data_IF_153590905002
#
_entry.id   IF_153590905002
#
_cell.length_a   1.000
_cell.length_b   1.000
_cell.length_c   1.000
_cell.angle_alpha   90.00
_cell.angle_beta   90.00
_cell.angle_gamma   90.00
#
_symmetry.space_group_name_H-M   'P 1'
#
loop_
_entity.id
_entity.type
_entity.pdbx_description
1 polymer ?
#
# COMPACT_ATOMS: atom_id res chain seq x y z
N UNK A 1 -4.03 19.85 21.17
CA UNK A 1 -4.27 20.31 19.95
C UNK A 1 -4.88 19.50 18.82
N UNK A 2 -6.08 19.57 19.31
CA UNK A 2 -6.75 18.67 17.89
C UNK A 2 -6.38 18.88 17.04
N UNK A 3 -6.25 17.65 15.64
CA UNK A 3 -5.72 18.07 14.54
C UNK A 3 -6.95 17.51 13.77
N UNK A 4 -7.89 18.56 12.96
CA UNK A 4 -8.60 18.44 12.08
C UNK A 4 -8.32 18.29 10.68
N UNK A 5 -9.09 16.92 10.46
CA UNK A 5 -8.52 16.03 8.90
C UNK A 5 -9.05 17.29 8.04
N UNK A 6 -8.65 18.06 7.30
CA UNK A 6 -8.93 18.89 6.02
C UNK A 6 -9.77 18.11 5.23
N UNK A 7 -10.05 17.24 4.57
CA UNK A 7 -11.12 16.33 3.63
C UNK A 7 -11.75 15.60 3.38
N UNK A 8 -13.16 16.05 4.00
CA UNK A 8 -14.23 15.75 3.84
C UNK A 8 -15.05 15.71 2.58
N UNK A 9 -14.67 16.56 1.42
CA UNK A 9 -15.14 17.43 0.63
C UNK A 9 -14.87 16.03 -0.89
N UNK A 10 -15.95 15.69 -1.02
CA UNK A 10 -16.26 14.23 -2.06
C UNK A 10 -15.38 14.77 -3.57
N UNK A 11 -15.49 16.50 -4.06
CA UNK A 11 -14.84 17.04 -5.41
C UNK A 11 -13.63 16.79 -4.98
N UNK A 12 -12.94 17.37 -4.00
CA UNK A 12 -11.13 17.01 -3.95
C UNK A 12 -10.91 15.75 -4.48
N UNK A 13 -11.71 14.35 -3.69
CA UNK A 13 -11.17 13.69 -3.61
C UNK A 13 -11.72 13.20 -5.61
N UNK A 14 -13.15 13.40 -6.50
CA UNK A 14 -12.57 12.96 -7.56
C UNK A 14 -11.89 13.32 -8.51
N UNK A 15 -10.94 14.81 -7.98
CA UNK A 15 -10.66 15.69 -9.08
C UNK A 15 -8.82 14.87 -8.70
N UNK A 16 -8.96 14.58 -7.38
CA UNK A 16 -7.86 13.52 -7.06
C UNK A 16 -7.42 12.80 -8.12
N UNK A 17 -8.74 11.96 -8.06
CA UNK A 17 -8.83 10.34 -8.84
C UNK A 17 -8.24 10.87 -10.02
N UNK A 18 -8.96 11.62 -11.09
CA UNK A 18 -9.19 11.87 -12.26
C UNK A 18 -7.81 12.39 -12.79
N UNK A 19 -6.87 13.14 -11.87
CA UNK A 19 -5.28 13.53 -12.13
C UNK A 19 -4.65 12.58 -11.99
N UNK A 20 -4.85 11.61 -10.90
CA UNK A 20 -3.44 10.28 -10.98
C UNK A 20 -2.78 9.76 -12.14
N UNK A 21 -3.30 9.58 -13.43
CA UNK A 21 -2.52 9.07 -14.08
C UNK A 21 -1.41 10.26 -15.05
N UNK A 22 -2.00 11.29 -15.32
CA UNK A 22 -1.07 13.01 -15.62
C UNK A 22 -0.20 12.60 -14.79
N UNK A 23 0.36 11.91 -13.13
CA UNK A 23 0.68 12.65 -12.52
C UNK A 23 1.95 11.42 -12.36
N UNK A 24 1.36 10.38 -12.53
CA UNK A 24 2.23 8.91 -12.37
C UNK A 24 2.83 9.02 -13.83
N UNK A 25 2.68 9.75 -15.41
CA UNK A 25 2.89 10.42 -16.01
C UNK A 25 4.16 11.13 -16.10
N UNK A 26 3.61 12.37 -15.17
CA UNK A 26 4.86 13.48 -14.41
C UNK A 26 5.91 12.78 -13.96
N UNK A 27 5.97 11.81 -13.19
CA UNK A 27 7.54 11.45 -12.51
C UNK A 27 8.52 11.12 -13.69
N UNK A 28 8.20 10.81 -14.62
CA UNK A 28 8.99 10.90 -15.89
C UNK A 28 9.97 9.58 -15.24
N UNK A 29 9.58 8.57 -14.79
CA UNK A 29 10.10 7.62 -14.26
C UNK A 29 10.27 6.20 -15.02
N UNK A 30 11.48 5.80 -14.93
CA UNK A 30 11.26 4.73 -16.15
C UNK A 30 10.54 3.60 -15.86
N UNK A 31 9.32 2.49 -16.97
CA UNK A 31 8.79 1.46 -16.62
C UNK A 31 7.55 1.82 -15.93
N UNK A 32 7.61 2.71 -14.96
CA UNK A 32 6.66 3.53 -13.99
C UNK A 32 5.31 3.47 -14.35
N UNK A 33 4.81 3.59 -15.45
CA UNK A 33 3.36 3.60 -16.06
C UNK A 33 3.05 2.38 -16.22
N UNK A 34 4.16 1.03 -16.85
CA UNK A 34 3.71 0.13 -16.65
C UNK A 34 3.87 -0.96 -15.56
N UNK A 35 4.42 -0.75 -14.78
CA UNK A 35 4.34 -1.15 -13.45
C UNK A 35 3.13 -0.94 -13.00
N UNK A 36 2.99 0.48 -13.12
CA UNK A 36 1.82 1.09 -11.98
C UNK A 36 0.11 0.45 -12.88
N UNK A 37 0.59 0.47 -14.15
CA UNK A 37 -0.70 -0.23 -15.08
C UNK A 37 -0.72 -2.04 -14.14
N UNK A 38 0.20 -2.33 -14.19
CA UNK A 38 0.78 -3.88 -13.69
C UNK A 38 -0.96 -4.01 -12.09
N UNK A 39 0.10 -3.23 -11.01
CA UNK A 39 -0.63 -3.10 -9.85
C UNK A 39 -1.38 -2.96 -9.32
N UNK A 40 -2.21 -1.95 -10.30
CA UNK A 40 -3.50 -1.37 -10.47
C UNK A 40 -4.72 -2.70 -10.67
N UNK A 41 -4.34 -2.80 -12.14
CA UNK A 41 -5.43 -3.34 -13.31
C UNK A 41 -5.50 -4.97 -12.48
N UNK A 42 -4.26 -5.34 -13.94
CA UNK A 42 -3.83 -6.41 -14.33
C UNK A 42 -3.48 -7.67 -12.69
N UNK A 43 -2.65 -6.99 -11.81
CA UNK A 43 -2.74 -7.89 -10.29
C UNK A 43 -3.42 -8.97 -9.63
N UNK A 44 -4.60 -7.02 -9.27
CA UNK A 44 -5.44 -7.65 -8.49
C UNK A 44 -6.91 -8.65 -9.14
N UNK A 45 -6.82 -8.40 -10.72
CA UNK A 45 -7.43 -9.50 -11.25
C UNK A 45 -6.78 -10.68 -11.73
N UNK A 46 -5.45 -10.90 -11.48
CA UNK A 46 -4.94 -12.25 -11.62
C UNK A 46 -5.06 -13.22 -10.40
N UNK A 47 -5.17 -12.19 -8.89
CA UNK A 47 -5.25 -12.47 -7.77
C UNK A 47 -6.70 -13.55 -7.64
N UNK A 48 -7.46 -12.84 -7.98
CA UNK A 48 -9.17 -12.80 -8.16
C UNK A 48 -9.71 -14.32 -9.15
N UNK A 49 -8.90 -14.18 -9.95
CA UNK A 49 -9.07 -15.40 -11.02
C UNK A 49 -8.53 -16.14 -10.55
N UNK A 50 -7.90 -16.73 -9.18
CA UNK A 50 -7.45 -18.13 -8.71
C UNK A 50 -8.08 -17.98 -7.56
N UNK A 51 -9.12 -17.84 -7.32
CA UNK A 51 -10.11 -17.88 -5.96
C UNK A 51 -11.09 -19.03 -6.38
N UNK A 52 -11.10 -20.49 -5.17
CA UNK A 52 -11.33 -19.84 -4.03
C UNK A 52 -9.86 -19.61 -2.87
N UNK A 53 -8.49 -20.09 -3.89
CA UNK A 53 -7.39 -20.26 -3.30
C UNK A 53 -6.00 -19.28 -3.59
N UNK A 54 -6.60 -17.93 -3.51
CA UNK A 54 -5.63 -16.49 -4.08
C UNK A 54 -4.39 -16.82 -3.12
N UNK A 55 -3.27 -16.49 -4.53
CA UNK A 55 -2.07 -16.49 -4.30
C UNK A 55 -1.06 -15.70 -4.95
N UNK A 56 -0.20 -14.87 -4.61
CA UNK A 56 0.87 -14.01 -5.74
C UNK A 56 2.14 -15.17 -5.97
N UNK A 57 2.62 -14.92 -7.34
CA UNK A 57 3.86 -15.57 -7.56
C UNK A 57 4.80 -14.95 -6.98
N UNK A 58 5.98 -15.12 -7.27
CA UNK A 58 7.58 -14.63 -7.12
C UNK A 58 7.49 -13.75 -8.03
N UNK A 59 7.25 -13.96 -9.28
CA UNK A 59 7.88 -13.22 -10.75
C UNK A 59 6.70 -11.67 -9.99
N UNK A 60 5.30 -11.66 -9.82
CA UNK A 60 4.39 -11.41 -9.44
C UNK A 60 4.43 -9.87 -8.62
N UNK A 61 5.31 -10.90 -7.03
CA UNK A 61 5.81 -10.22 -6.02
C UNK A 61 7.07 -8.92 -6.26
N UNK A 62 7.87 -9.63 -7.23
CA UNK A 62 9.19 -9.10 -7.61
C UNK A 62 8.64 -7.86 -8.31
N UNK A 63 7.68 -7.92 -9.41
CA UNK A 63 7.28 -6.58 -10.43
C UNK A 63 6.32 -5.57 -9.31
N UNK A 64 6.02 -6.07 -8.70
CA UNK A 64 4.96 -5.26 -6.98
C UNK A 64 6.46 -4.87 -6.68
N UNK A 65 7.19 -5.62 -6.39
CA UNK A 65 8.72 -5.11 -5.12
C UNK A 65 8.95 -4.17 -6.43
N UNK A 66 9.18 -3.84 -7.77
CA UNK A 66 9.66 -3.21 -8.81
C UNK A 66 8.76 -1.80 -8.75
N UNK A 67 7.72 -2.13 -8.79
CA UNK A 67 6.84 -0.99 -8.93
C UNK A 67 6.69 -0.15 -7.40
N UNK A 68 6.99 -0.77 -6.20
CA UNK A 68 7.27 -0.07 -4.72
C UNK A 68 8.63 0.95 -4.94
N UNK A 69 9.61 0.17 -5.34
CA UNK A 69 10.81 0.60 -5.55
C UNK A 69 11.09 1.98 -6.35
N UNK A 70 10.48 1.52 -7.94
CA UNK A 70 10.45 2.77 -8.45
C UNK A 70 9.66 4.27 -8.38
N UNK A 71 8.74 4.11 -7.28
CA UNK A 71 8.24 4.81 -6.54
C UNK A 71 8.49 5.73 -5.57
N UNK A 72 9.24 4.88 -4.64
CA UNK A 72 9.71 5.03 -3.62
C UNK A 72 11.72 5.24 -3.57
N UNK A 73 11.79 5.48 -2.48
CA UNK A 73 13.32 5.16 -2.17
C UNK A 73 13.72 3.81 -3.02
N UNK A 74 14.79 3.62 -3.62
CA UNK A 74 15.07 2.76 -4.79
C UNK A 74 16.40 2.02 -3.39
N UNK A 75 16.01 0.49 -3.56
CA UNK A 75 16.36 -0.55 -2.35
C UNK A 75 16.86 -1.59 -3.35
N UNK A 76 18.00 -2.15 -4.18
CA UNK A 76 17.72 -2.97 -5.16
C UNK A 76 18.10 -4.42 -4.59
N UNK A 77 18.91 -4.28 -3.22
CA UNK A 77 18.91 -5.46 -2.33
C UNK A 77 17.28 -6.46 -1.63
N UNK A 78 16.18 -5.15 -1.96
CA UNK A 78 14.92 -5.90 -1.48
C UNK A 78 14.84 -6.90 -2.79
N UNK A 79 14.70 -6.13 -4.28
CA UNK A 79 14.46 -6.95 -5.09
C UNK A 79 15.12 -8.29 -5.65
N UNK A 80 16.12 -8.45 -5.19
CA UNK A 80 17.39 -9.57 -5.28
C UNK A 80 16.70 -10.14 -4.30
N UNK A 81 16.29 -10.23 -3.03
CA UNK A 81 15.70 -11.36 -2.28
C UNK A 81 14.50 -11.35 -2.55
N UNK A 82 13.62 -10.57 -3.04
CA UNK A 82 12.40 -11.34 -4.01
C UNK A 82 11.82 -12.46 -4.66
N UNK A 83 13.33 -11.85 -5.71
CA UNK A 83 13.34 -12.59 -7.02
C UNK A 83 13.97 -13.51 -7.13
N UNK A 84 14.76 -14.29 -5.76
CA UNK A 84 15.50 -15.41 -5.13
C UNK A 84 14.57 -16.16 -4.52
N UNK A 85 13.09 -15.96 -4.30
CA UNK A 85 13.01 -16.69 -3.13
C UNK A 85 12.02 -17.87 -4.22
N UNK A 86 11.47 -19.22 -3.33
CA UNK A 86 11.10 -19.81 -4.14
C UNK A 86 9.56 -19.79 -4.45
N UNK A 87 8.92 -20.36 -5.51
CA UNK A 87 7.60 -19.92 -5.36
C UNK A 87 6.09 -20.56 -4.66
N UNK A 88 6.64 -22.06 -4.68
CA UNK A 88 5.85 -22.01 -3.76
C UNK A 88 6.05 -21.79 -2.34
N UNK A 89 7.02 -21.19 -1.84
CA UNK A 89 7.21 -20.45 -0.62
C UNK A 89 6.09 -19.21 -0.60
N UNK A 90 6.32 -18.56 -1.39
CA UNK A 90 5.40 -17.12 -1.92
C UNK A 90 3.88 -17.59 -1.97
N UNK A 91 3.75 -18.46 -3.06
CA UNK A 91 2.46 -18.71 -2.49
C UNK A 91 1.62 -19.70 -1.55
N UNK A 92 2.39 -20.31 -0.48
CA UNK A 92 1.71 -20.83 0.60
C UNK A 92 2.05 -19.37 1.63
N UNK A 93 2.94 -18.56 1.60
CA UNK A 93 2.69 -17.37 2.35
C UNK A 93 1.78 -16.35 2.18
N UNK A 94 0.94 -16.39 0.84
CA UNK A 94 0.36 -15.29 0.61
C UNK A 94 -1.40 -15.91 0.68
N UNK A 95 -1.32 -17.32 0.37
CA UNK A 95 -2.62 -17.76 0.41
C UNK A 95 -2.93 -17.77 2.02
N UNK A 96 -2.52 -18.27 3.24
CA UNK A 96 -2.63 -17.70 4.54
C UNK A 96 -2.71 -16.70 4.78
N UNK A 97 -2.23 -15.61 4.27
CA UNK A 97 -2.15 -14.16 4.50
C UNK A 97 -3.38 -13.73 4.15
N UNK A 98 -3.86 -14.05 2.54
CA UNK A 98 -5.05 -14.22 2.41
C UNK A 98 -6.52 -14.58 3.20
N UNK A 99 -6.42 -15.83 3.55
CA UNK A 99 -7.36 -16.49 4.08
C UNK A 99 -7.69 -15.85 5.85
N UNK A 100 -6.38 -14.71 6.74
CA UNK A 100 -6.18 -14.52 7.74
C UNK A 100 -7.31 -13.29 7.89
N UNK A 101 -7.72 -12.87 6.51
CA UNK A 101 -8.37 -11.50 6.45
C UNK A 101 -9.73 -11.94 7.35
N UNK A 102 -10.72 -10.67 7.75
CA UNK A 102 -9.71 -9.45 7.88
C UNK A 102 -8.88 -9.08 8.82
N UNK A 103 -7.81 -10.00 9.99
CA UNK A 103 -7.15 -10.07 10.68
C UNK A 103 -6.01 -9.63 9.89
N UNK A 104 -5.93 -7.90 10.17
CA UNK A 104 -4.34 -7.79 9.16
C UNK A 104 -3.36 -7.82 10.25
N UNK A 105 -3.09 -8.03 11.23
CA UNK A 105 -2.00 -8.81 11.98
C UNK A 105 -1.51 -9.68 11.62
N UNK A 106 -2.57 -10.47 11.54
CA UNK A 106 -1.93 -12.17 11.55
C UNK A 106 -1.41 -12.57 9.69
N UNK A 107 -2.43 -11.35 8.84
CA UNK A 107 -2.19 -11.08 7.48
C UNK A 107 -1.05 -10.84 7.12
N UNK A 108 -0.16 -9.77 7.60
CA UNK A 108 0.88 -9.27 7.55
C UNK A 108 1.64 -10.09 7.82
N UNK A 109 1.94 -10.88 9.02
CA UNK A 109 2.69 -11.61 9.55
C UNK A 109 2.90 -13.01 8.86
N UNK A 110 2.27 -13.47 8.17
CA UNK A 110 2.06 -14.42 7.11
C UNK A 110 2.88 -14.30 5.87
N UNK A 111 2.49 -13.09 5.76
CA UNK A 111 3.72 -12.53 4.70
C UNK A 111 5.54 -12.13 5.02
N UNK A 112 5.22 -11.27 6.28
CA UNK A 112 6.52 -11.17 6.46
C UNK A 112 7.79 -11.86 6.84
N UNK A 113 7.49 -13.32 6.71
CA UNK A 113 8.14 -14.71 6.57
C UNK A 113 8.78 -14.59 5.49
N UNK A 114 8.88 -13.85 4.28
CA UNK A 114 9.47 -13.87 3.17
C UNK A 114 10.53 -13.04 3.31
N UNK A 115 12.08 -13.50 2.53
CA UNK A 115 12.91 -12.18 2.69
C UNK A 115 12.59 -11.40 1.88
N UNK A 116 13.27 -10.24 2.55
CA UNK A 116 12.56 -8.73 1.76
C UNK A 116 11.58 -8.14 1.73
N UNK A 117 10.18 -9.25 2.15
CA UNK A 117 9.37 -8.28 2.31
C UNK A 117 8.86 -8.06 4.13
N UNK A 118 8.46 -6.59 3.75
CA UNK A 118 8.47 -6.18 5.17
C UNK A 118 6.57 -5.29 5.35
N UNK A 119 6.24 -5.16 6.69
CA UNK A 119 5.17 -5.00 6.62
C UNK A 119 4.94 -3.67 5.25
N UNK A 120 5.09 -2.74 4.67
CA UNK A 120 4.85 -2.03 3.89
C UNK A 120 4.97 -2.46 2.51
N UNK A 121 5.15 -4.00 2.17
CA UNK A 121 5.28 -4.36 1.14
C UNK A 121 4.12 -5.62 1.01
N UNK A 122 4.51 -6.18 2.66
CA UNK A 122 2.97 -7.02 2.45
C UNK A 122 1.77 -6.23 2.51
N UNK A 123 1.24 -5.39 3.10
CA UNK A 123 0.66 -4.75 2.74
C UNK A 123 -0.26 -3.97 1.60
N UNK A 124 1.20 -4.20 0.68
CA UNK A 124 1.14 -3.54 -1.11
C UNK A 124 -0.33 -4.98 -1.02
N UNK A 125 0.57 -6.40 -0.83
CA UNK A 125 0.17 -7.43 -1.15
C UNK A 125 -1.05 -7.49 -0.84
N UNK A 126 -1.71 -7.20 -0.01
CA UNK A 126 -2.81 -7.23 0.74
C UNK A 126 -3.88 -6.38 0.33
N UNK A 127 -3.65 -5.13 0.00
CA UNK A 127 -4.00 -4.23 -0.86
C UNK A 127 -4.46 -4.58 -1.97
N UNK A 128 -3.79 -4.88 -3.03
CA UNK A 128 -4.19 -5.42 -4.13
C UNK A 128 -4.94 -6.85 -4.40
N UNK A 129 -5.37 -7.47 -2.95
CA UNK A 129 -6.08 -8.46 -3.22
C UNK A 129 -7.40 -8.39 -2.45
N UNK A 130 -7.60 -7.43 -1.20
CA UNK A 130 -8.85 -7.08 -0.63
C UNK A 130 -8.34 -5.36 -0.08
N UNK A 131 -8.84 -4.57 -1.48
CA UNK A 131 -8.39 -2.94 -0.67
C UNK A 131 -9.66 -2.67 0.19
N UNK A 132 -10.71 -2.81 0.12
CA UNK A 132 -11.50 -2.51 1.18
C UNK A 132 -10.84 -2.87 2.60
N UNK A 133 -10.26 -4.10 2.69
CA UNK A 133 -9.78 -4.44 4.15
C UNK A 133 -8.83 -3.84 4.71
N UNK A 134 -7.62 -3.66 3.39
CA UNK A 134 -6.35 -4.31 3.52
C UNK A 134 -5.78 -2.74 3.65
N UNK A 135 -5.60 -1.74 4.30
CA UNK A 135 -4.95 -0.44 4.03
C UNK A 135 -3.12 -0.86 3.84
N UNK A 136 -2.57 -0.41 2.41
CA UNK A 136 -1.37 -0.60 2.23
C UNK A 136 -0.43 1.02 2.68
N UNK A 137 0.60 1.02 3.56
CA UNK A 137 1.13 1.06 3.93
C UNK A 137 2.57 1.85 3.07
N UNK A 138 3.01 2.58 3.03
CA UNK A 138 4.29 2.55 1.56
C UNK A 138 4.90 3.60 2.19
N UNK A 139 6.53 3.55 2.05
CA UNK A 139 8.15 3.86 2.56
C UNK A 139 8.32 5.90 2.13
N UNK A 140 7.82 6.37 1.26
CA UNK A 140 7.19 7.25 0.77
C UNK A 140 7.38 8.69 1.69
N UNK A 141 6.72 8.34 3.11
CA UNK A 141 6.34 9.28 4.02
C UNK A 141 7.84 10.16 4.26
N UNK A 142 8.74 10.31 3.89
CA UNK A 142 9.64 11.32 4.54
C UNK A 142 10.73 11.75 2.94
N UNK A 143 10.18 12.83 2.47
CA UNK A 143 11.07 13.94 1.98
C UNK A 143 11.17 15.43 2.53
N UNK A 144 11.55 16.11 3.22
CA UNK A 144 11.40 17.53 3.58
C UNK A 144 11.28 18.39 2.38
N UNK A 145 11.24 17.69 1.69
CA UNK A 145 11.02 18.64 0.09
C UNK A 145 9.63 18.45 -0.40
N UNK A 146 8.94 17.93 0.09
CA UNK A 146 6.82 17.27 -0.04
C UNK A 146 6.17 18.43 0.74
N UNK A 147 6.40 19.40 1.44
CA UNK A 147 5.87 20.34 2.03
C UNK A 147 5.73 21.87 1.21
N UNK A 148 6.67 21.59 -0.55
CA UNK A 148 6.96 22.93 -1.14
C UNK A 148 6.53 22.68 -2.45
N UNK A 149 6.63 21.34 -3.06
CA UNK A 149 6.58 20.96 -4.14
C UNK A 149 5.07 19.46 -4.76
N UNK A 150 4.68 19.63 -4.85
CA UNK A 150 3.83 18.43 -5.74
C UNK A 150 2.73 18.24 -4.89
N UNK A 151 1.34 19.18 -4.89
CA UNK A 151 -0.27 19.25 -3.82
C UNK A 151 -0.85 17.60 -4.53
N UNK A 152 -0.28 16.70 -5.14
CA UNK A 152 -1.15 16.13 -6.19
C UNK A 152 -0.83 14.35 -6.70
N UNK A 153 -0.11 13.76 -5.87
CA UNK A 153 0.05 12.45 -6.05
C UNK A 153 -0.81 11.51 -5.62
N UNK A 154 -2.41 11.06 -5.65
CA UNK A 154 -3.72 10.95 -4.56
C UNK A 154 -4.77 10.63 -5.34
N UNK A 155 -4.58 9.69 -6.13
CA UNK A 155 -6.18 9.75 -7.08
C UNK A 155 -6.65 8.05 -7.15
N UNK A 156 -5.50 6.98 -7.21
CA UNK A 156 -5.97 5.63 -7.34
C UNK A 156 -5.19 4.94 -5.93
N UNK A 157 -5.35 5.61 -4.56
CA UNK A 157 -4.63 4.75 -3.72
C UNK A 157 -5.21 5.73 -2.33
N UNK A 158 -6.75 5.88 -2.83
CA UNK A 158 -7.55 6.48 -1.72
C UNK A 158 -8.31 5.53 -1.66
N UNK A 159 -7.46 4.12 -0.52
CA UNK A 159 -8.10 3.96 0.73
C UNK A 159 -7.34 4.52 2.17
N UNK A 160 -5.66 5.01 1.47
CA UNK A 160 -4.70 5.20 2.15
C UNK A 160 -4.56 6.78 2.67
N UNK A 161 -3.70 7.10 1.68
CA UNK A 161 -2.13 7.78 1.79
C UNK A 161 -2.54 9.33 2.38
N UNK A 162 -2.99 10.35 2.28
CA UNK A 162 -3.39 11.82 3.12
C UNK A 162 -3.90 11.48 4.07
N UNK A 163 -4.81 10.68 5.02
CA UNK A 163 -5.17 10.02 6.10
C UNK A 163 -4.02 9.33 6.27
N UNK A 164 -3.36 8.51 5.74
CA UNK A 164 -1.86 7.61 6.12
C UNK A 164 -0.86 8.78 6.70
N UNK A 165 -0.29 9.53 6.00
CA UNK A 165 0.82 10.65 6.27
C UNK A 165 0.15 11.37 7.65
N UNK A 166 -0.93 12.08 7.82
CA UNK A 166 -1.16 12.51 8.88
C UNK A 166 -1.55 11.47 10.10
N UNK A 167 -2.17 10.60 9.72
CA UNK A 167 -2.34 9.86 10.52
C UNK A 167 -1.18 8.81 11.35
N UNK A 168 -0.50 8.82 10.39
CA UNK A 168 1.15 8.09 10.61
C UNK A 168 1.51 9.11 11.72
N UNK A 169 2.19 10.44 11.22
CA UNK A 169 2.41 11.22 12.30
C UNK A 169 1.70 11.23 13.23
N UNK A 170 0.40 11.64 13.46
CA UNK A 170 -0.19 11.76 14.42
C UNK A 170 -0.20 10.34 15.71
N UNK A 171 0.14 9.15 14.77
CA UNK A 171 0.25 7.57 15.89
C UNK A 171 1.46 7.47 16.41
N UNK A 172 2.61 7.80 15.26
CA UNK A 172 4.36 7.43 15.74
C UNK A 172 5.20 8.47 15.82
N UNK A 173 4.64 10.03 16.03
CA UNK A 173 5.53 11.14 15.96
C UNK A 173 6.38 11.13 14.28
N UNK A 174 7.37 11.75 14.36
CA UNK A 174 8.88 11.74 13.59
C UNK A 174 9.36 10.40 13.44
N UNK A 175 8.90 9.15 14.17
CA UNK A 175 9.31 7.96 13.66
C UNK A 175 9.25 7.50 12.08
N UNK A 176 10.71 6.74 11.93
CA UNK A 176 10.75 6.05 10.57
C UNK A 176 10.81 4.66 11.08
N UNK A 177 10.14 4.26 11.98
CA UNK A 177 9.94 3.10 12.28
C UNK A 177 8.89 2.51 11.30
N UNK A 178 8.83 1.32 10.67
CA UNK A 178 7.91 0.46 9.88
C UNK A 178 7.69 -0.98 10.31
N UNK A 179 7.81 -1.23 11.79
CA UNK A 179 7.37 -2.33 12.35
C UNK A 179 5.86 -2.76 12.42
N UNK A 180 5.66 -4.06 12.47
CA UNK A 180 4.37 -4.61 12.19
C UNK A 180 3.10 -3.69 14.14
N UNK A 181 3.92 -3.23 14.56
CA UNK A 181 3.20 -2.36 16.35
C UNK A 181 2.62 -1.00 14.99
N UNK A 182 2.83 -0.69 14.48
CA UNK A 182 3.03 1.06 13.71
C UNK A 182 2.50 0.60 13.01
N UNK A 183 1.88 -0.47 11.98
CA UNK A 183 1.03 -0.28 11.16
C UNK A 183 -0.44 -1.14 11.52
N UNK A 184 -0.04 -1.54 12.50
CA UNK A 184 -1.24 -1.90 13.19
C UNK A 184 -1.98 -0.93 13.66
N UNK A 185 -1.79 -0.04 14.47
CA UNK A 185 -1.78 1.24 14.96
C UNK A 185 -2.47 2.43 14.21
N UNK A 186 -1.96 2.43 13.03
CA UNK A 186 -2.14 3.18 11.86
C UNK A 186 -3.27 1.99 11.22
N UNK A 187 -4.25 1.18 11.28
CA UNK A 187 -4.97 0.23 10.38
C UNK A 187 -6.18 0.95 11.37
N UNK A 188 -6.01 0.11 12.75
CA UNK A 188 -6.82 0.74 14.14
C UNK A 188 -7.35 2.38 13.62
N UNK A 189 -6.97 3.08 13.87
CA UNK A 189 -7.01 4.39 13.79
C UNK A 189 -7.66 4.40 12.36
N UNK A 190 -7.59 4.26 11.06
CA UNK A 190 -7.93 4.30 9.94
C UNK A 190 -9.62 3.68 10.56
N UNK A 191 -10.09 2.43 10.59
CA UNK A 191 -10.98 1.66 10.90
C UNK A 191 -11.58 2.62 12.28
N UNK A 192 -11.36 3.04 13.03
CA UNK A 192 -12.23 4.07 13.98
C UNK A 192 -12.87 5.07 13.15
N UNK A 193 -12.24 5.98 12.47
CA UNK A 193 -12.54 7.21 12.31
C UNK A 193 -13.60 7.02 10.40
N UNK A 194 -13.15 5.92 10.33
CA UNK A 194 -14.13 4.95 9.36
C UNK A 194 -15.60 5.03 9.91
N UNK A 195 -15.79 4.55 10.98
CA UNK A 195 -16.83 4.13 11.69
C UNK A 195 -17.82 5.43 12.09
N UNK A 196 -16.69 6.58 12.37
CA UNK A 196 -17.51 7.72 13.25
C UNK A 196 -18.08 9.05 11.66
N UNK A 197 -17.91 8.27 10.26
CA UNK A 197 -18.12 9.12 9.35
C UNK A 197 -17.57 10.56 8.66
N UNK A 198 -16.26 10.42 9.95
CA UNK A 198 -15.39 11.23 9.35
C UNK A 198 -13.90 11.06 7.83
N UNK A 199 -14.53 9.79 7.20
CA UNK A 199 -13.82 9.54 6.30
C UNK A 199 -15.27 8.45 5.55
N UNK A 200 -15.15 8.66 4.14
CA UNK A 200 -16.01 7.62 3.53
C UNK A 200 -15.73 6.09 4.35
N UNK A 201 -16.55 4.99 4.04
CA UNK A 201 -16.80 4.08 4.97
C UNK A 201 -16.04 3.32 2.91
N UNK A 202 -14.51 2.60 3.56
CA UNK A 202 -14.30 1.76 2.70
C UNK A 202 -15.53 0.43 2.31
N UNK A 203 -16.34 0.90 0.49
CA UNK A 203 -16.88 0.00 0.43
C UNK A 203 -16.53 0.38 -1.26
#
# INVERSE_FOLDING_TARGET
MELHFECANLSVWKEAISAYESRIESLNKPNLISLDEFYRQELPSLLHQRNPNPFITTSELSRLMQWKLTRGKWRPRLLDFVSSLDDSLVKSASEKAFQSLPDMSKAVTELTVLKGVGPATASAVLAAYSPETAPFMSDEVNSSRFSVFYPDYFALLIILFQFAYKAMEAALGNSKDYSLKQYLSFVDKLQSKSKVGEIPAFL
#
